data_IF_644323051211
#
_entry.id   IF_644323051211
#
_cell.length_a   1.000
_cell.length_b   1.000
_cell.length_c   1.000
_cell.angle_alpha   90.00
_cell.angle_beta   90.00
_cell.angle_gamma   90.00
#
_symmetry.space_group_name_H-M   'P 1'
#
loop_
_entity.id
_entity.type
_entity.pdbx_description
1 polymer ?
#
# COMPACT_ATOMS: atom_id res chain seq x y z
N UNK A 1 -7.17 4.80 6.26
CA UNK A 1 -7.07 3.72 7.39
C UNK A 1 -7.34 2.08 7.64
N UNK A 2 -7.12 1.33 7.70
CA UNK A 2 -7.81 -0.07 7.99
C UNK A 2 -6.97 -0.41 9.47
N UNK A 3 -7.76 -1.44 9.57
CA UNK A 3 -7.04 -2.54 10.61
C UNK A 3 -5.69 -2.84 10.21
N UNK A 4 -4.85 -3.44 10.69
CA UNK A 4 -3.09 -4.13 10.75
C UNK A 4 -3.57 -5.58 10.10
N UNK A 5 -4.72 -6.49 10.41
CA UNK A 5 -4.91 -7.53 9.65
C UNK A 5 -5.23 -7.25 7.82
N UNK A 6 -5.28 -5.99 7.43
CA UNK A 6 -5.60 -5.88 6.02
C UNK A 6 -6.91 -6.62 5.21
N UNK A 7 -6.62 -6.77 3.97
CA UNK A 7 -7.69 -7.14 3.59
C UNK A 7 -8.82 -6.65 2.90
N UNK A 8 -9.02 -5.52 3.16
CA UNK A 8 -10.33 -4.67 2.98
C UNK A 8 -9.82 -4.10 1.50
N UNK A 9 -10.48 -3.74 0.54
CA UNK A 9 -10.80 -3.59 -0.71
C UNK A 9 -10.30 -1.52 -0.50
N UNK A 10 -9.37 -1.05 -1.38
CA UNK A 10 -8.77 0.11 -1.62
C UNK A 10 -8.64 0.65 -2.95
N UNK A 11 -9.60 1.57 -3.64
CA UNK A 11 -9.31 2.02 -5.00
C UNK A 11 -8.32 3.42 -5.11
N UNK A 12 -7.20 3.41 -5.70
CA UNK A 12 -6.40 4.14 -5.96
C UNK A 12 -6.99 4.84 -7.62
N UNK A 13 -7.26 5.76 -7.34
CA UNK A 13 -7.40 6.90 -8.39
C UNK A 13 -6.18 7.69 -9.03
N UNK A 14 -6.08 7.74 -10.20
CA UNK A 14 -4.09 8.28 -10.87
C UNK A 14 -4.37 8.85 -12.95
N UNK A 15 -3.34 8.27 -12.73
CA UNK A 15 -3.09 8.12 -14.47
C UNK A 15 -2.10 7.12 -14.92
N UNK A 16 -1.96 6.91 -16.11
CA UNK A 16 -0.96 5.76 -16.62
C UNK A 16 -1.25 4.68 -15.46
N UNK A 17 -1.63 4.28 -14.59
CA UNK A 17 -1.34 2.52 -14.71
C UNK A 17 -1.59 1.74 -16.11
N UNK A 18 -0.81 0.61 -15.80
CA UNK A 18 -0.89 -0.53 -16.54
C UNK A 18 -1.43 -2.16 -16.15
N UNK A 19 -1.26 -2.85 -16.60
CA UNK A 19 -1.91 -4.47 -15.78
C UNK A 19 -0.35 -5.08 -15.10
N UNK A 20 0.63 -4.48 -15.38
CA UNK A 20 1.83 -4.84 -14.63
C UNK A 20 2.02 -3.66 -13.29
N UNK A 21 1.36 -2.36 -13.14
CA UNK A 21 1.34 -2.06 -12.00
C UNK A 21 1.26 -2.28 -10.51
N UNK A 22 2.18 -2.24 -9.79
CA UNK A 22 2.00 -2.70 -8.80
C UNK A 22 2.12 -1.91 -7.14
N UNK A 23 1.67 -2.00 -6.52
CA UNK A 23 0.85 -1.05 -5.11
C UNK A 23 1.93 -1.80 -4.13
N UNK A 24 2.99 -0.85 -3.61
CA UNK A 24 3.91 -1.43 -2.60
C UNK A 24 3.73 -0.75 -1.00
N UNK A 25 3.45 -1.21 -0.23
CA UNK A 25 3.48 -0.76 1.03
C UNK A 25 4.92 -0.86 2.09
N UNK A 26 5.25 0.44 2.62
CA UNK A 26 6.64 0.73 3.30
C UNK A 26 6.53 1.59 4.42
N UNK A 27 7.19 0.90 5.42
CA UNK A 27 7.04 1.65 6.87
C UNK A 27 9.27 2.16 6.57
N UNK A 28 9.59 3.14 6.89
CA UNK A 28 10.71 3.76 7.61
C UNK A 28 10.64 4.16 8.88
N UNK A 29 11.99 3.87 9.95
CA UNK A 29 12.23 4.50 10.93
C UNK A 29 12.26 5.99 11.01
N UNK A 30 12.43 7.06 11.70
CA UNK A 30 12.64 8.30 11.50
C UNK A 30 14.11 8.74 10.82
N UNK A 31 14.84 7.72 11.15
CA UNK A 31 16.50 7.94 10.44
C UNK A 31 16.52 7.61 8.60
N UNK A 32 15.01 7.02 8.56
CA UNK A 32 15.09 6.35 7.06
C UNK A 32 15.44 5.01 6.66
N UNK A 33 15.42 4.01 7.94
CA UNK A 33 15.93 3.07 7.59
C UNK A 33 14.80 2.48 6.91
N UNK A 34 14.37 1.26 5.95
CA UNK A 34 13.42 0.39 5.61
C UNK A 34 12.91 -0.66 6.32
N UNK A 35 11.80 -0.85 7.21
CA UNK A 35 11.83 -1.88 8.39
C UNK A 35 10.79 -2.64 8.31
N UNK A 36 9.34 -2.17 6.78
CA UNK A 36 8.70 -3.10 6.24
C UNK A 36 8.56 -2.89 4.76
N UNK A 37 8.72 -3.95 4.14
CA UNK A 37 7.95 -3.86 2.54
C UNK A 37 6.79 -4.92 2.30
N UNK A 38 5.95 -4.68 1.61
CA UNK A 38 5.04 -5.42 1.16
C UNK A 38 3.95 -5.26 0.06
N UNK A 39 4.18 -6.24 -1.16
CA UNK A 39 3.18 -5.50 -2.83
C UNK A 39 1.88 -6.02 -1.98
N UNK A 40 1.05 -5.29 -2.65
CA UNK A 40 -0.22 -5.73 -2.06
C UNK A 40 -0.63 -6.32 -3.48
N UNK A 41 -2.12 -7.13 -3.34
CA UNK A 41 -2.58 -7.74 -4.45
C UNK A 41 -3.56 -6.85 -5.43
N UNK A 42 -2.98 -6.72 -6.34
CA UNK A 42 -4.06 -5.62 -7.82
C UNK A 42 -4.78 -7.05 -8.17
N UNK A 43 -5.71 -6.28 -8.12
CA UNK A 43 -7.24 -6.79 -9.11
C UNK A 43 -6.99 -6.46 -10.16
N UNK A 44 -6.39 -7.18 -11.30
CA UNK A 44 -5.91 -6.72 -12.52
C UNK A 44 -7.02 -6.34 -13.85
N UNK A 45 -8.15 -7.44 -13.14
CA UNK A 45 -9.29 -7.60 -14.41
C UNK A 45 -10.09 -6.64 -13.76
N UNK A 46 -10.16 -6.07 -12.46
CA UNK A 46 -11.06 -5.26 -12.55
C UNK A 46 -10.20 -3.42 -12.83
N UNK A 47 -9.26 -3.42 -12.53
CA UNK A 47 -8.05 -2.42 -12.90
C UNK A 47 -8.32 -1.74 -14.35
N UNK A 48 -7.95 -0.50 -14.07
CA UNK A 48 -8.30 0.39 -15.62
C UNK A 48 -6.47 0.98 -15.52
N UNK A 49 -7.08 2.14 -16.54
CA UNK A 49 -5.80 2.52 -16.73
C UNK A 49 -5.61 4.15 -15.93
N UNK A 50 -6.58 4.22 -15.22
CA UNK A 50 -6.86 5.48 -14.39
C UNK A 50 -7.31 4.86 -13.05
N UNK A 51 -7.59 3.85 -12.70
CA UNK A 51 -8.36 3.30 -11.21
C UNK A 51 -7.35 1.49 -11.08
N UNK A 52 -6.82 1.81 -9.71
CA UNK A 52 -6.51 -0.13 -9.33
C UNK A 52 -7.42 0.11 -8.38
N UNK A 53 -7.81 -1.58 -8.44
CA UNK A 53 -8.29 -2.16 -7.29
C UNK A 53 -7.57 -2.94 -6.56
N UNK A 54 -7.20 -2.83 -5.08
CA UNK A 54 -5.74 -2.83 -4.10
C UNK A 54 -6.25 -3.91 -3.55
N UNK A 55 -6.44 -4.81 -2.76
CA UNK A 55 -6.40 -5.51 -1.49
C UNK A 55 -5.20 -4.93 -0.33
N UNK A 56 -5.60 -4.39 0.43
CA UNK A 56 -4.76 -3.86 1.30
C UNK A 56 -3.39 -5.09 2.14
N UNK A 57 -2.53 -5.34 1.91
CA UNK A 57 -1.58 -6.17 2.93
C UNK A 57 -1.99 -6.17 4.40
N UNK A 58 -1.73 -7.10 4.69
CA UNK A 58 -1.77 -7.50 6.46
C UNK A 58 -0.24 -6.22 6.77
N UNK A 59 -0.18 -5.59 7.90
CA UNK A 59 0.75 -4.57 8.65
C UNK A 59 1.61 -5.85 9.64
N UNK A 60 3.06 -5.65 9.27
CA UNK A 60 3.81 -6.50 9.87
C UNK A 60 3.64 -6.80 11.28
N UNK A 61 3.48 -5.81 12.62
CA UNK A 61 2.71 -6.01 13.77
C UNK A 61 1.13 -6.03 14.16
N UNK A 62 0.82 -7.19 14.24
CA UNK A 62 -0.43 -7.33 14.59
C UNK A 62 -1.18 -6.75 16.23
N UNK A 63 -0.50 -6.37 16.70
CA UNK A 63 -0.24 -6.23 18.22
C UNK A 63 -0.32 -4.40 18.36
N UNK A 64 0.24 -3.97 17.51
CA UNK A 64 -0.01 -2.31 17.83
C UNK A 64 -1.00 -1.86 19.03
N UNK A 65 -0.45 -0.95 19.95
CA UNK A 65 -1.18 -0.24 20.71
C UNK A 65 -1.85 1.26 20.28
N UNK A 66 -1.16 1.49 18.90
CA UNK A 66 -1.58 3.06 18.15
C UNK A 66 -1.45 2.97 16.87
N UNK A 67 -1.79 3.84 16.52
CA UNK A 67 -1.86 3.72 14.78
C UNK A 67 -0.33 3.97 14.40
N UNK A 68 0.02 3.35 13.34
CA UNK A 68 1.35 3.95 12.77
C UNK A 68 1.07 4.04 11.20
N UNK A 69 2.37 4.81 11.06
CA UNK A 69 2.36 6.14 9.60
C UNK A 69 3.34 4.82 8.79
N UNK A 70 2.60 4.65 7.56
CA UNK A 70 3.06 4.13 7.13
C UNK A 70 2.99 4.76 5.53
N UNK A 71 3.75 4.41 4.47
CA UNK A 71 3.65 4.73 2.94
C UNK A 71 3.45 4.01 1.80
N UNK A 72 2.55 4.34 0.72
CA UNK A 72 2.29 3.35 -0.38
C UNK A 72 2.62 3.87 -1.18
N UNK A 73 3.36 3.43 -2.31
CA UNK A 73 3.79 3.94 -3.65
C UNK A 73 3.39 3.46 -5.26
N UNK A 74 2.98 3.55 -5.73
CA UNK A 74 2.54 2.61 -7.30
C UNK A 74 3.89 2.63 -8.32
N UNK A 75 3.99 1.32 -8.62
CA UNK A 75 5.65 1.01 -9.91
C UNK A 75 5.19 0.69 -10.94
N UNK A 76 5.37 0.97 -11.76
CA UNK A 76 5.07 1.40 -13.23
C UNK A 76 6.45 0.68 -13.99
N UNK A 77 6.44 -1.20 -14.08
CA UNK A 77 7.77 -0.82 -14.90
C UNK A 77 8.52 -1.31 -13.93
N UNK A 78 10.06 -1.48 -14.37
CA UNK A 78 11.30 -1.46 -13.62
C UNK A 78 11.52 -0.28 -12.51
N UNK A 79 11.31 0.77 -12.93
CA UNK A 79 11.86 1.53 -12.80
C UNK A 79 11.22 3.51 -12.48
N UNK A 80 9.71 2.86 -12.55
CA UNK A 80 8.99 4.20 -12.39
C UNK A 80 8.63 3.75 -11.10
N UNK A 81 8.69 4.54 -10.24
CA UNK A 81 8.05 5.05 -8.90
C UNK A 81 7.07 6.20 -8.90
N UNK A 82 5.57 6.07 -8.35
CA UNK A 82 5.05 7.25 -7.74
C UNK A 82 5.30 8.01 -6.46
N UNK A 83 5.00 8.77 -6.26
CA UNK A 83 4.77 9.84 -4.86
C UNK A 83 4.48 8.79 -4.08
N UNK A 84 5.62 8.60 -2.53
CA UNK A 84 4.95 7.76 -1.39
C UNK A 84 3.46 8.74 -1.01
N UNK A 85 2.21 7.74 -0.53
CA UNK A 85 1.40 8.21 -0.06
C UNK A 85 1.09 8.07 1.18
N UNK A 86 0.53 8.82 2.07
CA UNK A 86 0.37 8.01 3.27
C UNK A 86 -0.46 7.17 3.73
N UNK A 87 -0.25 6.53 4.78
CA UNK A 87 -1.87 5.17 4.88
C UNK A 87 -1.52 4.55 6.65
N UNK A 88 -2.17 4.33 6.99
CA UNK A 88 -2.51 4.29 8.79
C UNK A 88 -2.91 2.70 9.21
N UNK A 89 -1.90 1.79 9.41
CA UNK A 89 -2.75 1.01 10.00
C UNK A 89 -3.09 0.84 11.82
N UNK A 90 -4.36 0.56 12.27
CA UNK A 90 -5.01 0.69 13.56
C UNK A 90 -5.47 -0.77 14.16
N UNK A 91 -5.08 -0.31 15.35
CA UNK A 91 -5.54 -1.82 16.27
C UNK A 91 -6.76 -2.47 15.92
N UNK A 92 -7.14 -3.36 16.00
CA UNK A 92 -8.49 -3.74 16.24
C UNK A 92 -9.17 -3.40 17.95
N UNK A 93 -10.07 -2.86 17.99
CA UNK A 93 -10.32 -2.24 19.47
C UNK A 93 -10.84 -3.48 20.18
#
# INVERSE_FOLDING_TARGET
SCLVYGGQQMILTGQNFTAESKVVFTEKTTDGQQIWEMEATVDKDKSQPNMLFVEIPEYRNKHIRTSVKVNFYVINGKRKRSQPQHFTPSSPS
#
